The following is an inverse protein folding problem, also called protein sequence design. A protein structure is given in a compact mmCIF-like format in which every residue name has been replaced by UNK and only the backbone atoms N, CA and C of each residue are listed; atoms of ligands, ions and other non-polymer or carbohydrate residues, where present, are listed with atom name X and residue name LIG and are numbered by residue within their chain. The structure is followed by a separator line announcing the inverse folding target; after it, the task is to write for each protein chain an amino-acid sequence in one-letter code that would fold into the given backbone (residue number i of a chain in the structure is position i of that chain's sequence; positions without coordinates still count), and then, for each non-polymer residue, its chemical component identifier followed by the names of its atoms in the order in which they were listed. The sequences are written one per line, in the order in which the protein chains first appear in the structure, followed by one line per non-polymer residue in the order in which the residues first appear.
data_IF_098215346611
#
_entry.id   IF_098215346611
#
_cell.length_a   1.000
_cell.length_b   1.000
_cell.length_c   1.000
_cell.angle_alpha   90.00
_cell.angle_beta   90.00
_cell.angle_gamma   90.00
#
_symmetry.space_group_name_H-M   'P 1'
#
loop_
_entity.id
_entity.type
_entity.pdbx_description
1 polymer ?
#
# COMPACT_ATOMS: atom_id res chain seq x y z
N UNK A 1 -40.16 -38.89 59.05
CA UNK A 1 -40.77 -38.01 58.28
C UNK A 1 -40.30 -37.79 56.92
N UNK A 2 -39.90 -38.75 56.05
CA UNK A 2 -40.17 -39.98 55.20
C UNK A 2 -40.94 -38.83 54.09
N UNK A 3 -40.46 -39.07 52.88
CA UNK A 3 -41.17 -38.79 51.52
C UNK A 3 -39.39 -38.64 50.68
N UNK A 4 -39.08 -39.92 49.76
CA UNK A 4 -39.71 -40.38 49.05
C UNK A 4 -39.93 -39.17 47.44
N UNK A 5 -39.45 -39.21 46.27
CA UNK A 5 -39.79 -40.39 45.46
C UNK A 5 -39.29 -39.59 44.17
N UNK A 6 -38.60 -40.93 43.14
CA UNK A 6 -37.56 -40.50 42.43
C UNK A 6 -38.77 -40.05 40.61
N UNK A 7 -37.47 -39.70 39.40
CA UNK A 7 -37.45 -39.72 38.11
C UNK A 7 -38.23 -40.62 37.39
N UNK A 8 -38.36 -40.37 36.06
CA UNK A 8 -38.87 -39.17 34.56
C UNK A 8 -39.39 -40.32 34.10
N UNK A 9 -39.86 -39.90 32.57
CA UNK A 9 -39.31 -39.67 31.82
C UNK A 9 -39.53 -38.43 30.24
N UNK A 10 -38.79 -38.43 29.26
CA UNK A 10 -39.11 -37.97 27.56
C UNK A 10 -39.52 -37.01 26.80
N UNK A 11 -38.17 -36.47 26.59
CA UNK A 11 -38.34 -36.12 24.73
C UNK A 11 -38.97 -35.21 24.20
N UNK A 12 -38.63 -34.42 23.80
CA UNK A 12 -38.81 -33.81 22.18
C UNK A 12 -37.82 -32.72 21.98
N UNK A 13 -36.76 -33.01 21.29
CA UNK A 13 -36.50 -32.20 19.64
C UNK A 13 -37.15 -31.20 19.16
N UNK A 14 -36.02 -30.42 18.59
CA UNK A 14 -36.01 -28.68 18.21
C UNK A 14 -34.81 -28.19 17.30
N UNK A 15 -34.98 -28.36 16.11
CA UNK A 15 -33.61 -28.43 15.15
C UNK A 15 -33.20 -26.49 15.03
N UNK A 16 -32.46 -26.53 15.29
CA UNK A 16 -31.18 -25.24 15.08
C UNK A 16 -30.90 -25.34 13.78
N UNK A 17 -31.25 -25.00 13.06
CA UNK A 17 -30.84 -24.93 11.37
C UNK A 17 -30.07 -23.40 11.46
N UNK A 18 -29.26 -23.14 10.78
CA UNK A 18 -28.24 -21.97 10.70
C UNK A 18 -28.75 -21.65 9.47
N UNK A 19 -28.31 -19.71 9.95
CA UNK A 19 -28.84 -19.17 8.68
C UNK A 19 -27.28 -18.07 8.15
N UNK A 20 -26.91 -18.51 7.17
CA UNK A 20 -25.89 -18.33 6.19
C UNK A 20 -26.94 -17.38 5.02
N UNK A 21 -26.56 -16.51 5.33
CA UNK A 21 -27.41 -15.27 3.68
C UNK A 21 -27.00 -14.30 3.86
N UNK A 22 -26.63 -13.56 2.53
CA UNK A 22 -26.81 -13.98 1.07
C UNK A 22 -26.02 -13.44 0.14
N UNK A 23 -25.40 -13.61 -0.95
CA UNK A 23 -24.46 -13.15 -1.64
C UNK A 23 -25.38 -12.70 -3.06
N UNK A 24 -25.45 -11.13 -3.42
CA UNK A 24 -26.06 -10.55 -4.03
C UNK A 24 -25.80 -11.69 -5.79
N UNK A 25 -26.76 -11.52 -6.62
CA UNK A 25 -26.99 -12.04 -8.05
C UNK A 25 -26.08 -11.20 -9.15
N UNK A 26 -25.27 -11.83 -10.14
CA UNK A 26 -24.50 -11.05 -10.86
C UNK A 26 -25.54 -10.91 -12.41
N UNK A 27 -25.53 -9.82 -12.59
CA UNK A 27 -26.54 -9.16 -13.97
C UNK A 27 -26.23 -10.32 -15.03
N UNK A 28 -26.90 -10.73 -15.92
CA UNK A 28 -26.95 -11.73 -17.02
C UNK A 28 -26.36 -10.55 -18.21
N UNK A 29 -26.06 -11.13 -19.45
CA UNK A 29 -25.45 -10.39 -20.36
C UNK A 29 -26.71 -11.06 -21.55
N UNK A 30 -27.73 -10.75 -22.19
CA UNK A 30 -28.95 -10.77 -22.91
C UNK A 30 -27.69 -10.80 -24.14
N UNK A 31 -28.13 -12.05 -25.13
CA UNK A 31 -27.58 -12.59 -26.36
C UNK A 31 -28.60 -11.99 -27.41
N UNK A 32 -27.96 -11.14 -27.99
CA UNK A 32 -29.14 -11.18 -29.26
C UNK A 32 -27.94 -10.84 -31.06
N UNK A 33 -28.79 -12.09 -31.56
CA UNK A 33 -28.35 -12.10 -32.98
C UNK A 33 -29.11 -11.63 -33.91
N UNK A 34 -28.68 -11.52 -35.39
CA UNK A 34 -29.25 -11.54 -36.42
C UNK A 34 -29.63 -10.34 -36.91
N UNK A 35 -29.48 -9.93 -38.24
CA UNK A 35 -28.99 -8.95 -39.15
C UNK A 35 -30.80 -9.22 -40.13
N UNK A 36 -30.71 -8.91 -41.79
CA UNK A 36 -29.76 -8.67 -42.60
C UNK A 36 -29.94 -7.77 -44.00
N UNK A 37 -29.35 -7.08 -44.65
CA UNK A 37 -29.12 -7.26 -46.13
C UNK A 37 -29.23 -5.81 -46.75
N UNK A 38 -28.33 -5.45 -47.85
CA UNK A 38 -28.83 -4.53 -48.68
C UNK A 38 -27.68 -3.58 -49.03
N UNK A 39 -26.56 -4.15 -49.99
CA UNK A 39 -26.72 -4.37 -51.49
C UNK A 39 -25.92 -3.04 -52.36
N UNK A 40 -24.66 -3.46 -53.13
CA UNK A 40 -24.37 -2.48 -53.98
C UNK A 40 -23.08 -2.63 -54.15
N UNK A 41 -22.82 -3.31 -55.84
CA UNK A 41 -21.47 -3.18 -56.18
C UNK A 41 -20.86 -2.58 -57.46
N UNK A 42 -19.51 -2.16 -57.09
CA UNK A 42 -18.75 -1.73 -58.08
C UNK A 42 -17.33 -1.08 -57.87
N UNK A 43 -16.20 -1.31 -58.05
CA UNK A 43 -15.95 -2.18 -59.63
C UNK A 43 -15.55 -1.07 -60.30
N UNK A 44 -13.92 -1.24 -60.66
CA UNK A 44 -12.81 -0.62 -61.38
C UNK A 44 -12.24 1.10 -61.01
N UNK A 45 -11.05 1.29 -60.88
CA UNK A 45 -9.90 0.96 -61.79
C UNK A 45 -9.16 2.12 -62.43
N UNK A 46 -8.28 2.20 -62.20
CA UNK A 46 -6.50 3.09 -62.61
C UNK A 46 -6.56 4.34 -62.51
N UNK A 47 -5.68 4.62 -61.71
CA UNK A 47 -4.79 6.11 -62.38
C UNK A 47 -3.55 5.89 -61.19
N UNK A 48 -2.16 4.94 -62.09
CA UNK A 48 -0.62 4.91 -61.53
C UNK A 48 -0.45 6.78 -61.17
N UNK A 49 0.46 7.07 -60.28
CA UNK A 49 1.15 8.43 -60.09
C UNK A 49 2.89 7.77 -59.72
N UNK A 50 4.02 7.53 -60.46
CA UNK A 50 4.71 7.02 -59.97
C UNK A 50 5.24 8.90 -59.50
N UNK A 51 6.49 8.28 -58.58
CA UNK A 51 7.11 10.05 -58.16
C UNK A 51 8.24 10.37 -58.81
N UNK A 52 8.50 11.79 -58.85
CA UNK A 52 9.48 12.19 -59.11
C UNK A 52 11.02 12.08 -58.35
N UNK A 53 12.32 11.34 -58.69
CA UNK A 53 13.45 11.15 -57.80
C UNK A 53 14.33 12.54 -58.00
N UNK A 54 14.89 13.19 -56.54
CA UNK A 54 16.42 13.06 -57.14
C UNK A 54 16.71 14.45 -57.74
N UNK A 55 17.35 15.31 -57.80
CA UNK A 55 18.77 15.93 -57.49
C UNK A 55 19.02 17.05 -56.38
N UNK A 56 20.24 16.60 -55.66
CA UNK A 56 21.32 16.87 -55.57
C UNK A 56 21.64 18.11 -55.96
N UNK A 57 22.64 18.70 -54.66
CA UNK A 57 22.97 19.77 -54.52
C UNK A 57 24.20 19.56 -53.41
N UNK A 58 25.35 19.53 -53.70
CA UNK A 58 26.17 19.74 -52.91
C UNK A 58 27.14 21.13 -52.93
N UNK A 59 27.75 21.93 -52.11
CA UNK A 59 28.62 22.70 -52.04
C UNK A 59 28.96 23.19 -50.87
N UNK A 60 29.29 22.52 -49.78
CA UNK A 60 31.01 23.41 -49.60
C UNK A 60 30.94 24.72 -48.46
N UNK A 61 31.63 24.24 -47.60
CA UNK A 61 32.23 24.91 -46.16
C UNK A 61 32.26 26.67 -46.44
N UNK A 62 31.67 27.38 -45.33
CA UNK A 62 31.96 28.05 -44.55
C UNK A 62 31.16 28.55 -43.31
N UNK A 63 31.93 28.24 -41.92
CA UNK A 63 33.10 28.83 -41.67
C UNK A 63 32.57 29.89 -40.64
N UNK A 64 31.75 29.76 -39.18
CA UNK A 64 31.18 30.66 -38.05
C UNK A 64 31.33 30.30 -37.00
N UNK A 65 32.06 30.40 -35.99
CA UNK A 65 32.49 30.19 -34.73
C UNK A 65 30.93 30.85 -33.60
N UNK A 66 30.16 29.67 -33.13
CA UNK A 66 29.07 30.10 -31.96
C UNK A 66 29.11 29.61 -31.02
N UNK A 67 29.88 29.89 -29.76
CA UNK A 67 28.93 29.71 -28.56
C UNK A 67 28.60 28.62 -27.80
N UNK A 68 29.04 27.91 -27.51
CA UNK A 68 28.63 26.74 -26.00
C UNK A 68 27.17 26.49 -26.05
N UNK A 69 26.58 25.51 -26.41
CA UNK A 69 25.39 24.49 -26.43
C UNK A 69 25.91 23.32 -25.34
N UNK A 70 25.33 23.79 -23.82
CA UNK A 70 25.10 22.67 -22.79
C UNK A 70 24.31 21.94 -23.12
N UNK A 71 25.18 20.99 -23.11
CA UNK A 71 24.51 19.11 -23.38
C UNK A 71 23.61 19.31 -22.56
N UNK A 72 22.12 19.03 -22.92
CA UNK A 72 20.67 18.25 -22.28
C UNK A 72 21.32 17.26 -21.83
N UNK A 73 20.78 16.52 -20.23
CA UNK A 73 20.88 15.64 -19.94
C UNK A 73 19.84 14.57 -20.74
N UNK A 74 20.45 13.35 -20.80
CA UNK A 74 19.73 12.59 -21.62
C UNK A 74 18.76 12.19 -20.42
N UNK A 75 17.40 12.43 -20.59
CA UNK A 75 16.14 11.64 -19.67
C UNK A 75 16.27 10.34 -18.96
N UNK A 76 17.06 9.53 -19.82
CA UNK A 76 15.94 7.80 -19.98
C UNK A 76 17.57 7.81 -18.86
N UNK A 77 18.86 8.36 -19.07
CA UNK A 77 19.94 7.94 -18.23
C UNK A 77 19.83 8.75 -16.84
N UNK A 78 18.60 9.25 -16.64
CA UNK A 78 18.55 10.03 -15.81
C UNK A 78 17.54 9.24 -14.47
N UNK A 79 16.69 8.60 -15.31
CA UNK A 79 15.51 7.67 -14.65
C UNK A 79 16.47 6.57 -13.59
N UNK A 80 17.43 6.20 -14.88
CA UNK A 80 18.13 4.81 -14.31
C UNK A 80 19.23 5.03 -13.22
N UNK A 81 19.64 6.14 -12.96
CA UNK A 81 20.36 6.73 -11.97
C UNK A 81 19.74 6.87 -10.95
N UNK A 82 18.51 7.65 -10.94
CA UNK A 82 17.59 8.03 -9.53
C UNK A 82 16.94 6.24 -8.78
N UNK A 83 16.49 5.38 -10.14
CA UNK A 83 16.65 3.21 -9.47
C UNK A 83 17.74 2.72 -8.92
N UNK A 84 18.64 3.84 -9.76
CA UNK A 84 20.40 2.76 -8.47
C UNK A 84 20.88 3.67 -7.49
N UNK A 85 20.10 5.07 -7.21
CA UNK A 85 20.33 5.53 -6.32
C UNK A 85 19.46 5.12 -4.77
N UNK A 86 18.22 5.12 -5.40
CA UNK A 86 17.36 4.30 -4.27
C UNK A 86 17.79 2.58 -3.97
N UNK A 87 18.38 2.38 -4.89
CA UNK A 87 18.79 0.78 -4.66
C UNK A 87 20.12 0.68 -3.67
N UNK A 88 20.44 1.71 -3.61
CA UNK A 88 22.15 1.72 -2.83
C UNK A 88 21.95 2.27 -1.20
N UNK A 89 20.59 2.69 -1.31
CA UNK A 89 20.04 2.98 0.23
C UNK A 89 19.27 2.11 0.64
N UNK A 90 18.78 1.36 -0.02
CA UNK A 90 17.90 0.19 0.36
C UNK A 90 18.51 -1.19 0.69
N UNK A 91 20.03 -0.97 0.84
CA UNK A 91 20.69 -2.57 1.42
C UNK A 91 21.30 -2.07 2.23
N UNK A 92 20.98 -1.42 2.77
CA UNK A 92 21.74 -1.08 4.36
C UNK A 92 20.51 -0.72 5.71
N UNK A 93 19.82 -1.73 6.03
CA UNK A 93 18.52 -1.60 6.47
C UNK A 93 17.56 -3.27 6.64
N UNK A 94 18.88 -4.24 6.24
CA UNK A 94 18.56 -5.77 6.93
C UNK A 94 19.41 -5.68 8.22
N UNK A 95 18.60 -5.31 9.36
CA UNK A 95 19.28 -5.29 10.59
C UNK A 95 17.97 -4.87 11.70
N UNK A 96 17.06 -5.68 12.03
CA UNK A 96 16.10 -5.16 12.88
C UNK A 96 16.76 -4.66 13.99
N UNK A 97 16.16 -3.57 14.04
CA UNK A 97 16.48 -3.24 15.94
C UNK A 97 14.73 -2.21 15.47
N UNK A 98 13.73 -3.36 15.34
CA UNK A 98 12.50 -2.87 16.13
C UNK A 98 12.00 -1.60 16.93
N UNK A 99 11.46 -0.91 16.92
CA UNK A 99 10.83 0.08 18.35
C UNK A 99 11.51 -0.30 19.41
N UNK A 100 12.44 -0.40 20.54
CA UNK A 100 12.39 -0.63 21.61
C UNK A 100 11.19 0.38 22.15
N UNK A 101 10.41 -0.13 23.14
CA UNK A 101 9.93 0.23 24.16
C UNK A 101 10.62 1.31 24.89
N UNK A 102 10.42 2.59 25.84
CA UNK A 102 11.25 3.32 26.34
C UNK A 102 10.72 2.51 27.79
N UNK A 103 11.65 2.40 28.55
CA UNK A 103 12.10 2.16 30.00
C UNK A 103 10.94 3.06 30.80
N UNK A 104 9.69 2.36 31.75
CA UNK A 104 9.27 3.22 32.67
C UNK A 104 9.96 2.84 33.57
N UNK A 105 10.26 4.38 34.34
CA UNK A 105 11.08 4.14 35.67
C UNK A 105 10.22 4.79 37.07
N UNK A 106 10.34 4.53 38.25
CA UNK A 106 9.34 4.43 39.23
C UNK A 106 8.45 4.12 39.91
N UNK A 107 8.58 2.62 38.92
CA UNK A 107 7.53 1.24 39.38
C UNK A 107 7.81 1.07 40.16
N UNK A 108 6.65 0.88 41.09
CA UNK A 108 6.15 0.44 42.63
C UNK A 108 5.47 -0.67 42.65
N UNK A 109 6.18 -1.89 43.08
CA UNK A 109 5.87 -3.14 43.05
C UNK A 109 4.76 -3.05 44.21
N UNK A 110 5.29 -2.62 45.37
CA UNK A 110 3.91 -2.72 46.18
C UNK A 110 3.07 -1.28 46.72
N UNK A 111 3.26 -0.38 45.59
CA UNK A 111 2.32 0.28 45.34
C UNK A 111 0.72 0.35 44.44
N UNK A 112 0.09 1.34 44.72
CA UNK A 112 -1.43 1.21 44.29
C UNK A 112 -0.80 1.09 42.58
N UNK A 113 -1.54 0.05 42.37
CA UNK A 113 -1.58 -0.47 40.56
C UNK A 113 -2.14 0.97 39.65
N UNK A 114 -3.11 1.77 40.37
CA UNK A 114 -3.75 2.64 39.25
C UNK A 114 -2.42 4.10 39.14
N UNK A 115 -1.63 4.40 40.21
CA UNK A 115 -0.18 4.99 40.01
C UNK A 115 0.74 4.20 39.08
N UNK A 116 1.19 3.08 39.39
CA UNK A 116 1.56 2.51 38.41
C UNK A 116 1.22 2.77 36.85
N UNK A 117 0.07 2.00 36.53
CA UNK A 117 -0.57 2.24 35.79
C UNK A 117 -0.68 4.01 34.41
N UNK A 118 -0.77 5.04 35.35
CA UNK A 118 -0.42 6.14 35.09
C UNK A 118 0.74 6.14 34.52
N UNK A 119 1.69 5.99 35.14
CA UNK A 119 2.87 5.91 35.02
C UNK A 119 3.68 5.45 33.80
N UNK A 120 3.30 4.10 33.17
CA UNK A 120 3.30 2.99 32.62
C UNK A 120 2.51 4.01 31.36
N UNK A 121 1.08 4.71 31.08
CA UNK A 121 0.23 4.96 30.27
C UNK A 121 0.96 6.88 29.85
N UNK A 122 1.46 7.52 30.39
CA UNK A 122 2.38 8.76 30.23
C UNK A 122 3.81 8.42 29.79
N UNK A 123 4.29 7.36 30.13
CA UNK A 123 5.28 6.96 29.34
C UNK A 123 5.30 6.45 27.56
N UNK A 124 4.09 5.52 27.32
CA UNK A 124 3.46 5.25 25.88
C UNK A 124 3.26 6.54 25.41
N UNK A 125 2.39 7.29 25.90
CA UNK A 125 1.82 8.65 25.43
C UNK A 125 2.84 9.09 24.51
N UNK A 126 3.73 9.57 26.02
CA UNK A 126 4.72 10.67 25.64
C UNK A 126 5.86 10.01 24.35
N UNK A 127 6.45 8.48 23.98
CA UNK A 127 6.83 8.06 23.06
C UNK A 127 6.08 7.77 21.81
N UNK A 128 4.72 8.21 21.77
CA UNK A 128 4.07 7.91 20.60
C UNK A 128 3.92 9.60 20.14
N UNK A 129 4.05 10.42 20.90
CA UNK A 129 4.21 12.05 21.00
C UNK A 129 5.76 12.66 20.51
N UNK A 130 6.91 12.00 20.68
CA UNK A 130 8.03 12.16 20.15
C UNK A 130 7.92 11.42 18.69
N UNK A 131 6.80 11.13 17.89
CA UNK A 131 7.27 11.05 16.74
C UNK A 131 6.24 12.04 15.97
N UNK A 132 5.84 13.09 16.78
CA UNK A 132 5.09 13.79 15.92
C UNK A 132 5.26 14.22 14.57
N UNK A 133 6.33 14.95 14.82
CA UNK A 133 7.18 15.60 13.36
C UNK A 133 7.74 14.59 12.40
N UNK A 134 8.36 13.55 13.19
CA UNK A 134 8.66 13.03 11.88
C UNK A 134 7.63 12.54 10.70
N UNK A 135 6.39 11.80 11.52
CA UNK A 135 5.10 11.82 10.84
C UNK A 135 4.85 12.57 9.87
N UNK A 136 5.29 13.78 9.79
CA UNK A 136 4.63 15.18 9.10
C UNK A 136 5.75 14.85 7.58
N UNK A 137 6.64 14.00 7.24
CA UNK A 137 6.60 13.79 6.08
C UNK A 137 6.45 12.38 5.46
N UNK A 138 5.72 12.02 4.47
CA UNK A 138 4.84 11.18 4.59
C UNK A 138 6.33 10.24 3.71
N UNK A 139 7.37 10.42 3.41
CA UNK A 139 8.42 9.67 2.71
C UNK A 139 9.32 8.75 3.86
N UNK A 140 9.05 9.10 5.02
CA UNK A 140 9.44 8.78 6.50
C UNK A 140 8.65 7.49 6.57
N UNK A 141 8.93 6.56 5.77
CA UNK A 141 7.68 4.74 5.89
C UNK A 141 8.34 4.44 7.73
N UNK A 142 9.48 4.46 7.85
CA UNK A 142 9.90 4.07 9.03
C UNK A 142 9.37 4.92 10.77
N UNK A 143 9.41 5.97 10.63
CA UNK A 143 8.14 6.89 11.67
C UNK A 143 6.97 6.30 11.46
N UNK A 144 6.44 6.10 10.37
CA UNK A 144 4.69 5.83 10.26
C UNK A 144 4.90 4.51 10.90
N UNK A 145 5.70 3.99 10.45
CA UNK A 145 5.60 2.24 11.19
C UNK A 145 5.91 2.08 12.47
N UNK A 146 7.15 2.71 12.84
CA UNK A 146 7.12 3.03 14.32
C UNK A 146 6.01 3.76 15.05
N UNK A 147 5.66 4.83 15.09
CA UNK A 147 4.67 5.83 15.05
C UNK A 147 3.35 4.41 15.88
N UNK A 148 2.83 3.45 14.58
CA UNK A 148 1.86 2.46 14.23
C UNK A 148 2.24 1.47 15.64
N UNK A 149 3.20 0.81 16.17
CA UNK A 149 3.95 0.35 17.07
C UNK A 149 3.31 1.11 18.41
N UNK A 150 3.88 2.22 18.85
CA UNK A 150 3.34 3.14 19.66
C UNK A 150 2.17 2.94 20.06
N UNK A 151 1.25 3.43 19.08
CA UNK A 151 -0.53 3.77 18.93
C UNK A 151 -0.89 2.21 19.53
N UNK A 152 -0.25 1.42 19.02
CA UNK A 152 -0.65 0.02 19.68
C UNK A 152 -0.42 -0.63 21.15
N UNK A 153 0.67 0.30 21.62
CA UNK A 153 1.36 0.19 22.87
C UNK A 153 0.30 0.77 23.86
N UNK A 154 0.14 1.82 23.19
CA UNK A 154 -0.53 2.94 23.84
C UNK A 154 -2.33 2.57 24.42
N UNK A 155 -2.80 1.77 23.17
CA UNK A 155 -3.96 1.07 23.12
C UNK A 155 -4.08 0.50 24.24
N UNK A 156 -3.38 -0.87 24.37
CA UNK A 156 -3.34 -2.11 25.14
C UNK A 156 -2.83 -1.48 26.67
N UNK A 157 -2.07 -0.89 26.87
CA UNK A 157 -2.23 -0.39 28.39
C UNK A 157 -3.39 0.09 28.83
N UNK A 158 -3.99 1.06 27.76
CA UNK A 158 -5.03 1.74 28.30
C UNK A 158 -6.70 0.69 28.25
N UNK A 159 -6.52 -0.15 27.61
CA UNK A 159 -7.54 -1.53 27.25
C UNK A 159 -7.38 -2.19 28.63
N UNK A 160 -6.16 -2.74 28.89
CA UNK A 160 -5.79 -3.33 30.38
C UNK A 160 -6.22 -2.62 31.42
N UNK A 161 -6.36 -1.41 31.48
CA UNK A 161 -6.09 -0.42 32.38
C UNK A 161 -7.43 0.60 33.14
N UNK A 162 -8.26 -0.05 31.62
CA UNK A 162 -9.92 0.69 31.40
C UNK A 162 -10.06 0.15 32.92
N UNK A 163 -10.39 -0.46 33.73
CA UNK A 163 -11.15 -1.10 34.29
C UNK A 163 -10.74 -0.41 35.90
N UNK A 164 -9.42 0.60 36.13
CA UNK A 164 -8.84 1.15 37.01
C UNK A 164 -8.73 2.50 37.16
N UNK A 165 -8.49 2.74 35.33
CA UNK A 165 -8.46 4.22 35.59
C UNK A 165 -10.21 5.04 34.66
N UNK A 166 -11.21 4.25 34.79
CA UNK A 166 -12.37 4.27 34.37
C UNK A 166 -12.56 4.93 32.90
N UNK A 167 -13.37 5.69 32.59
CA UNK A 167 -14.10 5.74 31.35
C UNK A 167 -12.99 6.15 30.25
N UNK A 168 -12.25 7.34 30.78
CA UNK A 168 -11.17 8.03 30.18
C UNK A 168 -9.94 6.97 29.45
N UNK A 169 -9.61 5.97 30.34
CA UNK A 169 -8.90 5.15 29.32
C UNK A 169 -9.26 4.33 28.59
N UNK A 170 -10.58 3.97 28.77
CA UNK A 170 -11.32 3.47 27.28
C UNK A 170 -11.72 4.58 26.20
N UNK A 171 -11.57 5.42 26.51
CA UNK A 171 -11.75 6.44 25.49
C UNK A 171 -10.73 7.21 24.64
N UNK A 172 -9.20 6.54 25.22
CA UNK A 172 -8.34 6.60 25.28
C UNK A 172 -7.76 6.07 24.33
N UNK A 173 -7.87 4.84 24.50
CA UNK A 173 -8.15 3.43 23.75
C UNK A 173 -8.55 3.25 22.36
N UNK A 174 -9.68 3.91 22.49
CA UNK A 174 -10.63 3.91 20.86
C UNK A 174 -9.67 4.90 20.06
N UNK A 175 -9.46 6.08 20.13
CA UNK A 175 -8.68 7.21 19.55
C UNK A 175 -7.18 6.11 19.35
N UNK A 176 -6.68 5.80 20.23
CA UNK A 176 -5.20 4.82 19.98
C UNK A 176 -5.52 3.99 19.00
N UNK A 177 -6.98 3.26 19.25
CA UNK A 177 -7.18 2.29 17.74
C UNK A 177 -7.26 3.20 16.42
N UNK A 178 -8.07 3.89 16.35
CA UNK A 178 -8.44 5.28 14.96
C UNK A 178 -7.28 5.22 14.33
N UNK A 179 -6.29 5.86 15.26
CA UNK A 179 -4.55 6.00 14.96
C UNK A 179 -4.10 4.82 14.24
N UNK A 180 -3.95 3.69 15.09
CA UNK A 180 -3.46 2.37 14.50
C UNK A 180 -4.10 1.77 13.22
N UNK A 181 -5.23 1.99 13.13
CA UNK A 181 -5.82 1.23 12.07
C UNK A 181 -5.75 2.19 11.12
N UNK A 182 -5.61 3.39 10.97
CA UNK A 182 -5.12 4.01 9.75
C UNK A 182 -3.61 3.79 9.37
N UNK A 183 -2.80 3.92 10.10
CA UNK A 183 -1.30 3.61 9.95
C UNK A 183 -1.31 2.01 9.47
N UNK A 184 -1.70 1.68 10.05
CA UNK A 184 -2.00 -0.04 9.53
C UNK A 184 -2.20 -0.28 8.23
N UNK A 185 -2.99 0.61 7.58
CA UNK A 185 -3.23 1.05 6.31
C UNK A 185 -2.18 1.27 5.46
N UNK A 186 -1.98 2.39 5.72
CA UNK A 186 -0.40 2.77 5.26
C UNK A 186 0.96 1.66 5.00
N UNK A 187 1.04 0.86 6.61
CA UNK A 187 2.08 0.20 6.36
C UNK A 187 1.79 -0.83 5.48
N UNK A 188 0.72 -1.70 5.36
CA UNK A 188 0.19 -2.52 4.10
C UNK A 188 0.51 -2.20 2.50
N UNK A 189 0.21 -0.57 2.66
CA UNK A 189 0.77 0.03 1.40
C UNK A 189 2.23 -0.52 1.40
N UNK A 190 2.82 0.37 2.12
CA UNK A 190 4.19 0.61 2.44
C UNK A 190 5.03 -1.03 1.85
N UNK A 191 4.46 -2.05 2.64
CA UNK A 191 4.65 -3.52 2.62
C UNK A 191 4.49 -3.62 0.65
N UNK A 192 3.23 -3.61 0.68
CA UNK A 192 2.44 -4.34 -0.62
C UNK A 192 3.27 -3.58 -2.01
N UNK A 193 3.93 -2.66 -2.14
CA UNK A 193 3.90 -1.95 -3.38
C UNK A 193 5.47 -2.06 -4.01
N UNK A 194 6.45 -2.78 -2.90
CA UNK A 194 8.28 -3.66 -3.28
C UNK A 194 8.09 -4.51 -3.56
N UNK A 195 6.92 -5.38 -2.96
CA UNK A 195 6.61 -6.80 -3.45
C UNK A 195 5.81 -7.38 -4.36
N UNK A 196 5.28 -6.29 -5.55
CA UNK A 196 4.13 -6.04 -6.40
C UNK A 196 5.66 -5.78 -7.49
N UNK A 197 6.21 -4.30 -7.03
CA UNK A 197 6.78 -4.14 -8.00
C UNK A 197 8.30 -5.21 -7.88
N UNK A 198 8.83 -5.87 -7.55
CA UNK A 198 9.35 -7.58 -7.32
C UNK A 198 8.74 -8.34 -8.10
N UNK A 199 7.67 -8.63 -8.03
CA UNK A 199 6.41 -9.59 -8.98
C UNK A 199 7.05 -9.03 -10.34
N UNK A 200 6.28 -8.15 -10.95
CA UNK A 200 6.41 -7.58 -11.92
C UNK A 200 7.69 -7.44 -12.75
N UNK A 201 8.85 -6.97 -12.05
CA UNK A 201 10.14 -7.50 -12.43
C UNK A 201 10.57 -9.33 -13.00
N UNK A 202 10.11 -9.59 -11.77
CA UNK A 202 10.48 -11.43 -12.14
C UNK A 202 9.33 -11.81 -12.93
N UNK A 203 8.26 -11.43 -13.27
CA UNK A 203 7.66 -12.17 -14.31
C UNK A 203 7.59 -11.32 -15.85
N UNK A 204 8.87 -9.98 -16.02
CA UNK A 204 9.77 -9.79 -16.85
C UNK A 204 10.77 -10.44 -17.41
N UNK A 205 11.27 -10.89 -16.51
CA UNK A 205 12.87 -11.61 -16.37
C UNK A 205 12.06 -13.04 -17.24
N UNK A 206 11.01 -13.85 -16.45
CA UNK A 206 10.36 -14.93 -17.53
C UNK A 206 10.07 -14.59 -18.93
N UNK A 207 9.56 -13.41 -19.10
CA UNK A 207 9.28 -13.06 -20.30
C UNK A 207 11.00 -12.87 -21.15
N UNK A 208 11.24 -12.28 -21.20
CA UNK A 208 12.66 -11.71 -21.52
C UNK A 208 13.29 -12.87 -21.70
N UNK A 209 13.56 -14.24 -21.03
CA UNK A 209 14.33 -15.25 -20.65
C UNK A 209 13.77 -16.45 -22.12
N UNK A 210 12.16 -16.19 -22.44
CA UNK A 210 11.49 -16.80 -23.08
C UNK A 210 11.70 -16.18 -24.87
N UNK A 211 11.50 -14.83 -24.85
CA UNK A 211 11.84 -14.33 -26.07
C UNK A 211 13.08 -14.76 -26.07
N UNK A 212 13.93 -14.39 -25.73
CA UNK A 212 15.94 -15.00 -26.00
C UNK A 212 15.69 -16.47 -26.28
N UNK A 213 15.17 -17.52 -25.78
CA UNK A 213 15.62 -18.46 -25.74
C UNK A 213 14.94 -19.22 -27.41
N UNK A 214 13.69 -18.47 -27.49
CA UNK A 214 13.15 -19.01 -28.70
C UNK A 214 13.67 -17.92 -30.12
N UNK A 215 14.82 -17.29 -29.81
CA UNK A 215 15.25 -16.85 -31.06
C UNK A 215 15.88 -17.48 -31.83
N UNK A 216 15.87 -17.40 -32.96
CA UNK A 216 17.00 -17.69 -33.75
C UNK A 216 18.64 -17.39 -33.41
N UNK A 217 19.49 -18.56 -32.82
CA UNK A 217 21.10 -18.48 -32.77
C UNK A 217 21.56 -17.95 -33.39
N UNK A 218 21.13 -17.71 -34.90
CA UNK A 218 21.89 -16.77 -35.85
C UNK A 218 21.81 -15.52 -36.06
N UNK A 219 20.29 -14.68 -35.39
CA UNK A 219 19.77 -13.86 -35.86
C UNK A 219 20.98 -12.92 -35.05
N UNK A 220 21.06 -11.92 -35.14
CA UNK A 220 22.00 -10.35 -34.66
C UNK A 220 21.26 -9.52 -33.79
N UNK A 221 19.44 -9.75 -34.50
CA UNK A 221 18.84 -8.52 -33.46
C UNK A 221 17.60 -9.65 -33.29
N UNK A 222 16.48 -9.17 -32.33
CA UNK A 222 15.17 -9.21 -31.94
C UNK A 222 14.19 -8.37 -32.73
N UNK A 223 13.07 -9.28 -32.87
CA UNK A 223 11.93 -8.41 -33.28
C UNK A 223 11.25 -7.52 -32.30
N UNK A 224 11.09 -6.23 -32.65
CA UNK A 224 10.20 -5.63 -31.45
C UNK A 224 9.27 -5.73 -31.11
N UNK A 225 8.69 -6.44 -32.25
CA UNK A 225 7.28 -6.72 -31.46
C UNK A 225 7.61 -8.15 -30.36
N UNK A 226 8.40 -9.13 -30.43
CA UNK A 226 8.45 -10.37 -29.98
C UNK A 226 7.87 -10.40 -28.26
N UNK A 227 8.16 -9.57 -27.68
CA UNK A 227 7.37 -9.09 -26.24
C UNK A 227 5.79 -8.56 -26.31
N UNK A 228 5.18 -8.72 -27.26
CA UNK A 228 3.63 -8.63 -27.94
C UNK A 228 2.86 -9.94 -27.60
N UNK A 229 3.86 -10.91 -27.45
CA UNK A 229 2.81 -12.09 -27.30
C UNK A 229 3.37 -12.78 -26.29
N UNK A 230 4.14 -12.06 -25.55
CA UNK A 230 4.50 -12.54 -24.05
C UNK A 230 3.51 -12.81 -23.12
N UNK A 231 3.70 -13.70 -22.71
CA UNK A 231 2.62 -14.80 -21.86
C UNK A 231 2.22 -13.97 -20.33
N UNK A 232 3.38 -12.99 -19.97
CA UNK A 232 3.21 -13.09 -18.24
C UNK A 232 2.93 -11.14 -18.95
N UNK A 233 2.62 -10.70 -20.33
CA UNK A 233 2.76 -9.16 -20.18
C UNK A 233 1.17 -8.80 -19.78
N UNK A 234 0.11 -9.32 -20.26
CA UNK A 234 -1.15 -8.92 -19.08
C UNK A 234 -1.65 -8.74 -18.03
N UNK A 235 -0.30 -9.61 -17.24
CA UNK A 235 0.12 -10.03 -15.57
C UNK A 235 0.36 -8.75 -15.18
N UNK A 236 1.77 -8.03 -15.67
CA UNK A 236 2.51 -7.01 -14.99
C UNK A 236 1.90 -6.10 -15.62
N UNK A 237 0.94 -5.52 -16.89
CA UNK A 237 0.05 -4.60 -16.56
C UNK A 237 -0.98 -4.26 -15.48
N UNK A 238 -1.77 -5.66 -15.47
CA UNK A 238 -2.70 -5.55 -14.35
C UNK A 238 -2.25 -5.39 -12.81
N UNK A 239 -0.77 -5.60 -12.47
CA UNK A 239 -0.15 -5.56 -11.28
C UNK A 239 0.52 -4.03 -11.37
N UNK A 240 1.09 -3.36 -12.89
CA UNK A 240 1.24 -1.76 -12.77
C UNK A 240 0.31 -0.86 -12.03
N UNK A 241 -1.18 -0.93 -12.66
CA UNK A 241 -2.41 -0.61 -12.24
C UNK A 241 -2.51 -0.81 -10.54
N UNK A 242 -2.18 -1.92 -10.46
CA UNK A 242 -2.65 -2.76 -8.60
C UNK A 242 -1.60 -1.07 -8.02
N UNK A 243 -0.25 -1.31 -8.59
CA UNK A 243 0.79 -0.52 -7.86
C UNK A 243 0.14 1.25 -8.05
N UNK A 244 -0.17 1.18 -8.86
CA UNK A 244 -1.12 3.07 -9.14
C UNK A 244 -1.78 3.27 -8.34
N UNK A 245 -2.87 2.37 -7.74
CA UNK A 245 -4.22 2.53 -7.18
C UNK A 245 -3.15 2.46 -5.45
N UNK A 246 -2.63 1.24 -5.26
CA UNK A 246 -2.09 1.48 -3.71
C UNK A 246 -0.80 2.78 -3.12
N UNK A 247 -0.46 3.10 -4.55
CA UNK A 247 0.17 4.70 -4.26
C UNK A 247 -1.01 5.93 -4.07
N UNK A 248 -1.66 5.69 -4.78
CA UNK A 248 -2.83 6.94 -4.73
C UNK A 248 -4.12 6.52 -3.25
N UNK A 249 -3.82 5.66 -2.92
CA UNK A 249 -4.87 5.28 -1.64
C UNK A 249 -4.08 5.27 -0.71
N UNK A 250 -2.85 5.38 -0.76
CA UNK A 250 -1.53 5.54 0.41
C UNK A 250 -1.64 6.93 0.89
N UNK A 251 -1.71 7.85 -0.30
CA UNK A 251 -1.51 9.53 -0.09
C UNK A 251 -2.93 9.75 0.70
N UNK A 252 -4.10 8.75 0.49
CA UNK A 252 -5.41 9.09 0.73
C UNK A 252 -5.75 8.71 2.49
N UNK A 253 -5.22 7.61 2.52
CA UNK A 253 -4.76 7.39 4.25
C UNK A 253 -3.98 8.60 4.87
N UNK A 254 -2.56 8.85 3.94
CA UNK A 254 -1.96 9.47 4.84
C UNK A 254 -2.76 10.67 5.21
N UNK A 255 -3.38 11.53 4.50
CA UNK A 255 -4.27 12.61 4.80
C UNK A 255 -5.36 12.44 5.84
N UNK A 256 -6.16 11.26 6.04
CA UNK A 256 -6.75 10.87 7.31
C UNK A 256 -5.84 10.73 8.42
N UNK A 257 -4.57 9.84 8.34
CA UNK A 257 -4.18 9.87 9.43
C UNK A 257 -3.82 10.97 9.80
N UNK A 258 -3.37 12.43 8.83
CA UNK A 258 -2.85 13.53 9.59
C UNK A 258 -4.37 14.24 10.45
N UNK A 259 -5.61 13.84 9.79
CA UNK A 259 -6.80 14.70 10.44
C UNK A 259 -7.43 13.85 11.40
N UNK A 260 -6.62 12.37 11.92
CA UNK A 260 -6.76 11.13 13.33
C UNK A 260 -6.00 11.78 14.25
N UNK A 261 -4.74 12.21 13.71
CA UNK A 261 -3.60 12.72 14.68
C UNK A 261 -3.88 13.98 15.69
N UNK A 262 -4.12 15.04 14.09
CA UNK A 262 -4.88 16.17 14.96
C UNK A 262 -5.67 16.46 15.96
N UNK A 263 -7.10 14.73 15.94
CA UNK A 263 -7.92 14.88 16.65
C UNK A 263 -7.15 13.93 17.91
N UNK A 264 -6.66 13.29 17.51
CA UNK A 264 -5.56 12.54 18.95
C UNK A 264 -5.26 13.78 19.61
N UNK A 265 -3.84 14.48 19.12
CA UNK A 265 -3.53 15.44 19.75
C UNK A 265 -4.15 16.61 20.76
N UNK A 266 -5.49 16.96 20.34
CA UNK A 266 -6.37 17.67 20.65
C UNK A 266 -7.05 17.37 22.08
N UNK A 267 -7.13 15.86 21.81
CA UNK A 267 -7.98 15.28 23.21
C UNK A 267 -7.54 15.27 24.61
N UNK A 268 -6.00 15.91 24.80
CA UNK A 268 -4.91 16.04 25.83
C UNK A 268 -5.11 14.61 26.71
N UNK A 269 -4.75 13.99 25.95
CA UNK A 269 -5.15 11.95 26.72
C UNK A 269 -4.34 12.49 28.00
N UNK A 270 -2.91 12.49 28.10
CA UNK A 270 -2.40 12.88 29.82
C UNK A 270 -3.15 13.62 30.60
N UNK A 271 -3.19 15.05 30.53
CA UNK A 271 -4.16 15.45 31.16
C UNK A 271 -5.56 15.35 31.61
N UNK A 272 -6.07 14.18 30.98
CA UNK A 272 -7.32 13.67 31.38
C UNK A 272 -7.41 13.01 32.54
N UNK A 273 -6.45 11.64 32.20
CA UNK A 273 -5.79 10.71 32.83
C UNK A 273 -5.11 11.56 34.31
N UNK A 274 -4.27 12.31 34.44
CA UNK A 274 -3.35 12.59 35.70
C UNK A 274 -4.63 13.55 36.51
N UNK A 275 -5.88 13.74 36.21
CA UNK A 275 -6.69 14.03 36.65
C UNK A 275 -6.85 15.64 37.17
N UNK A 276 -6.01 15.98 36.49
CA UNK A 276 -5.79 18.10 36.28
C UNK A 276 -6.41 18.81 34.77
N UNK A 277 -7.12 17.90 34.22
CA UNK A 277 -8.44 18.53 33.19
C UNK A 277 -9.78 18.57 33.33
N UNK A 278 -9.92 19.01 34.74
CA UNK A 278 -11.24 19.06 35.08
C UNK A 278 -11.24 20.92 35.21
#
# INVERSE_FOLDING_TARGET
MLSEEAVPPAAARGEGAGRHAGRAPRRGRGDRRDGPRGGGAAGGGSRRREPPARRAARRAAAGERGTSGAARPDRLGSVARAIARTRRRDRSHGGGTGLKARKVKGLDPDGPLDANLRRIVAVRVAELHSFGKAVLDPSDVEALHDMRIAAKRVRYVLELGEPVLGPDAGRGAKRARALQDVLGEIHDCDEGIPRVLALIDRLREEDVAAVRDSADPTASDLDPAALRRARNRRKYAGLESLVSYMRARRAVLYAEFLRTWAKFERAKLGARLDGTGR
#
